data_IF_167061112671
#
_entry.id   IF_167061112671
#
_cell.length_a   1.000
_cell.length_b   1.000
_cell.length_c   1.000
_cell.angle_alpha   90.00
_cell.angle_beta   90.00
_cell.angle_gamma   90.00
#
_symmetry.space_group_name_H-M   'P 1'
#
loop_
_entity.id
_entity.type
_entity.pdbx_description
1 polymer ?
#
# COMPACT_ATOMS: atom_id res chain seq x y z
N UNK A 1 -40.22 26.45 8.68
CA UNK A 1 -40.24 24.96 9.21
C UNK A 1 -38.84 24.34 9.49
N UNK A 2 -38.60 23.60 10.39
CA UNK A 2 -37.34 22.56 10.83
C UNK A 2 -37.81 21.43 9.74
N UNK A 3 -36.19 20.73 9.03
CA UNK A 3 -36.00 20.46 8.03
C UNK A 3 -35.06 18.92 8.38
N UNK A 4 -34.64 19.02 10.06
CA UNK A 4 -33.73 18.02 10.60
C UNK A 4 -32.85 18.10 10.91
N UNK A 5 -31.48 17.74 11.66
CA UNK A 5 -30.29 17.96 12.46
C UNK A 5 -29.61 17.90 10.68
N UNK A 6 -28.44 18.79 11.14
CA UNK A 6 -27.20 19.03 10.11
C UNK A 6 -26.58 17.44 10.21
N UNK A 7 -26.40 16.60 9.49
CA UNK A 7 -25.39 15.26 9.56
C UNK A 7 -24.29 15.82 9.80
N UNK A 8 -23.56 17.07 9.57
CA UNK A 8 -22.13 17.20 9.97
C UNK A 8 -22.18 18.07 11.39
N UNK A 9 -22.55 18.67 11.83
CA UNK A 9 -22.30 19.15 13.19
C UNK A 9 -23.65 19.09 14.26
N UNK A 10 -24.46 18.45 13.84
CA UNK A 10 -25.60 17.66 14.72
C UNK A 10 -26.52 19.20 15.07
N UNK A 11 -26.50 19.87 14.14
CA UNK A 11 -27.07 21.05 14.94
C UNK A 11 -28.43 21.34 13.58
N UNK A 12 -29.31 21.98 14.05
CA UNK A 12 -30.62 21.97 13.61
C UNK A 12 -31.07 23.23 12.40
N UNK A 13 -31.41 22.55 11.24
CA UNK A 13 -31.57 23.07 9.65
C UNK A 13 -32.99 23.60 9.55
N UNK A 14 -33.28 24.92 9.79
CA UNK A 14 -34.01 25.84 9.89
C UNK A 14 -34.77 25.87 8.01
N UNK A 15 -35.59 26.79 7.60
CA UNK A 15 -36.25 26.79 6.39
C UNK A 15 -35.35 28.51 6.09
N UNK A 16 -35.14 29.13 7.07
CA UNK A 16 -33.92 30.21 6.67
C UNK A 16 -32.61 30.02 6.17
N UNK A 17 -32.56 28.85 6.26
CA UNK A 17 -30.89 27.88 6.45
C UNK A 17 -30.73 27.70 4.75
N UNK A 18 -29.00 28.38 4.13
CA UNK A 18 -29.25 28.08 3.04
C UNK A 18 -28.58 25.79 3.40
N UNK A 19 -29.15 24.95 2.75
CA UNK A 19 -29.06 23.85 2.68
C UNK A 19 -28.64 23.09 1.67
N UNK A 20 -27.87 21.61 1.84
CA UNK A 20 -28.37 20.59 0.65
C UNK A 20 -28.53 19.34 1.22
N UNK A 21 -29.13 19.00 0.52
CA UNK A 21 -29.83 17.75 0.51
C UNK A 21 -28.97 16.37 0.39
N UNK A 22 -28.88 15.32 0.94
CA UNK A 22 -27.69 14.43 0.70
C UNK A 22 -28.53 12.83 0.84
N UNK A 23 -27.76 12.12 0.42
CA UNK A 23 -28.63 10.79 0.46
C UNK A 23 -28.79 10.17 2.11
N UNK A 24 -27.85 10.84 2.64
CA UNK A 24 -27.86 10.49 4.40
C UNK A 24 -28.31 11.51 5.22
N UNK A 25 -29.18 12.60 4.58
CA UNK A 25 -29.89 13.45 5.32
C UNK A 25 -29.49 14.85 4.95
N UNK A 26 -29.96 16.01 5.45
CA UNK A 26 -30.21 17.40 5.45
C UNK A 26 -28.73 17.92 5.54
N UNK A 27 -28.06 18.94 5.32
CA UNK A 27 -26.48 19.52 5.46
C UNK A 27 -26.71 20.93 5.54
N UNK A 28 -26.31 21.80 6.31
CA UNK A 28 -25.85 23.52 6.21
C UNK A 28 -24.92 23.54 5.02
N UNK A 29 -25.18 24.52 4.11
CA UNK A 29 -24.64 24.60 2.92
C UNK A 29 -22.95 24.93 3.46
N UNK A 30 -22.81 25.73 4.35
CA UNK A 30 -21.85 25.82 5.13
C UNK A 30 -20.62 24.76 5.10
N UNK A 31 -21.42 23.86 6.31
CA UNK A 31 -20.68 22.70 6.56
C UNK A 31 -20.53 21.56 5.32
N UNK A 32 -21.69 21.54 4.30
CA UNK A 32 -21.16 20.56 3.49
C UNK A 32 -20.22 21.37 2.22
N UNK A 33 -19.14 22.78 2.67
CA UNK A 33 -18.62 23.62 1.51
C UNK A 33 -17.01 23.11 2.27
N UNK A 34 -17.02 22.83 3.83
CA UNK A 34 -16.14 22.63 4.66
C UNK A 34 -15.53 21.57 4.56
N UNK A 35 -16.43 20.45 4.71
CA UNK A 35 -16.22 18.95 4.27
C UNK A 35 -15.69 18.83 2.65
N UNK A 36 -16.03 19.45 1.99
CA UNK A 36 -15.81 19.24 0.58
C UNK A 36 -14.42 19.86 0.34
N UNK A 37 -13.50 21.18 1.06
CA UNK A 37 -12.63 21.49 1.21
C UNK A 37 -11.27 20.10 2.03
N UNK A 38 -11.94 20.14 3.23
CA UNK A 38 -11.69 18.90 4.34
C UNK A 38 -10.81 17.60 3.50
N UNK A 39 -11.83 17.29 2.82
CA UNK A 39 -12.07 15.71 1.40
C UNK A 39 -10.63 16.07 0.58
N UNK A 40 -10.82 18.11 -0.24
CA UNK A 40 -9.94 18.28 -1.01
C UNK A 40 -8.49 18.37 -0.49
N UNK A 41 -8.14 18.42 0.57
CA UNK A 41 -6.89 18.65 1.38
C UNK A 41 -6.51 17.50 1.51
N UNK A 42 -7.39 16.21 2.01
CA UNK A 42 -6.67 15.20 2.71
C UNK A 42 -6.53 14.95 1.17
N UNK A 43 -7.39 14.57 0.36
CA UNK A 43 -6.77 13.92 -1.27
C UNK A 43 -5.34 14.49 -1.63
N UNK A 44 -5.07 15.75 -1.63
CA UNK A 44 -4.07 16.28 -2.00
C UNK A 44 -2.59 15.97 -1.28
N UNK A 45 -2.97 15.98 0.20
CA UNK A 45 -1.81 15.19 1.00
C UNK A 45 -1.43 13.69 1.19
N UNK A 46 -2.29 12.65 0.88
CA UNK A 46 -2.75 11.31 0.23
C UNK A 46 -1.72 11.14 -1.04
N UNK A 47 -2.12 12.03 -2.25
CA UNK A 47 -1.30 11.86 -3.10
C UNK A 47 -0.11 12.42 -3.08
N UNK A 48 0.21 14.05 -1.87
CA UNK A 48 1.74 13.94 -1.79
C UNK A 48 2.78 12.76 -1.57
N UNK A 49 1.88 12.18 -0.64
CA UNK A 49 2.53 11.62 -0.06
C UNK A 49 2.65 10.07 -0.95
N UNK A 50 2.38 9.36 -1.90
CA UNK A 50 2.28 8.54 -2.44
C UNK A 50 3.48 8.95 -4.12
N UNK A 51 3.02 10.23 -4.15
CA UNK A 51 4.41 10.75 -4.84
C UNK A 51 5.59 10.46 -4.48
N UNK A 52 5.71 10.74 -3.09
CA UNK A 52 6.92 10.86 -2.04
C UNK A 52 7.36 9.55 -2.25
N UNK A 53 6.62 8.55 -1.87
CA UNK A 53 6.99 7.14 -1.85
C UNK A 53 7.09 6.52 -3.04
N UNK A 54 6.85 6.95 -4.21
CA UNK A 54 7.29 6.25 -5.53
C UNK A 54 9.20 6.57 -5.91
N UNK A 55 8.96 8.04 -5.21
CA UNK A 55 10.06 8.75 -5.53
C UNK A 55 11.25 8.00 -4.90
N UNK A 56 10.95 7.61 -3.54
CA UNK A 56 11.86 6.84 -2.78
C UNK A 56 12.29 5.69 -3.33
N UNK A 57 11.23 4.84 -3.64
CA UNK A 57 11.09 3.25 -3.97
C UNK A 57 11.90 2.89 -5.25
N UNK A 58 11.22 4.32 -6.39
CA UNK A 58 12.29 4.18 -7.36
C UNK A 58 13.95 4.53 -7.16
N UNK A 59 14.33 5.24 -6.65
CA UNK A 59 15.38 5.38 -6.13
C UNK A 59 16.23 4.71 -5.37
N UNK A 60 15.71 3.54 -5.10
CA UNK A 60 15.98 2.22 -3.99
C UNK A 60 16.07 1.35 -5.16
N UNK A 61 15.06 1.09 -5.96
CA UNK A 61 15.36 0.38 -7.23
C UNK A 61 16.30 0.33 -7.91
N UNK A 62 16.93 1.42 -8.78
CA UNK A 62 17.89 2.44 -9.40
C UNK A 62 18.80 1.92 -8.47
N UNK A 63 19.09 1.88 -7.21
CA UNK A 63 20.10 1.76 -6.39
C UNK A 63 20.08 0.19 -6.14
N UNK A 64 19.35 -0.61 -6.02
CA UNK A 64 19.51 -2.30 -6.05
C UNK A 64 20.04 -2.69 -7.32
N UNK A 65 20.01 -2.12 -8.87
CA UNK A 65 19.77 -2.50 -10.08
C UNK A 65 21.28 -2.47 -9.95
N UNK A 66 22.05 -1.18 -9.44
CA UNK A 66 23.48 -0.71 -9.60
C UNK A 66 24.69 -2.10 -8.68
N UNK A 67 24.16 -1.96 -8.18
CA UNK A 67 25.26 -2.89 -6.36
C UNK A 67 24.98 -4.40 -6.42
N UNK A 68 23.49 -4.80 -6.68
CA UNK A 68 23.45 -6.33 -6.78
C UNK A 68 24.16 -6.87 -7.64
N UNK A 69 24.68 -7.92 -7.07
CA UNK A 69 24.54 -9.22 -8.60
C UNK A 69 23.57 -9.13 -9.46
N UNK A 70 24.35 -9.12 -10.70
CA UNK A 70 22.53 -9.21 -11.66
C UNK A 70 21.48 -10.50 -11.96
N UNK A 71 22.31 -11.64 -11.07
CA UNK A 71 21.48 -12.94 -10.95
C UNK A 71 20.42 -12.60 -9.79
N UNK A 72 21.17 -11.95 -8.63
CA UNK A 72 19.77 -11.57 -7.44
C UNK A 72 19.25 -10.61 -7.90
N UNK A 73 19.54 -9.76 -8.62
CA UNK A 73 18.62 -8.42 -8.83
C UNK A 73 17.40 -9.00 -10.33
N UNK A 74 18.02 -9.76 -11.29
CA UNK A 74 17.01 -10.66 -11.86
C UNK A 74 16.00 -11.71 -11.05
N UNK A 75 16.09 -12.22 -10.17
CA UNK A 75 15.73 -12.67 -8.74
C UNK A 75 13.90 -11.73 -8.49
N UNK A 76 14.42 -10.34 -8.06
CA UNK A 76 13.77 -8.86 -7.89
C UNK A 76 12.98 -9.10 -9.18
N UNK A 77 13.31 -8.58 -10.34
CA UNK A 77 12.56 -8.45 -11.42
C UNK A 77 11.49 -9.32 -11.91
N UNK A 78 11.85 -10.66 -11.83
CA UNK A 78 10.72 -11.60 -11.96
C UNK A 78 9.50 -11.53 -11.14
N UNK A 79 9.66 -11.05 -9.35
CA UNK A 79 8.95 -11.11 -8.59
C UNK A 79 7.67 -9.79 -8.66
N UNK A 80 8.23 -8.92 -9.97
CA UNK A 80 7.97 -7.55 -10.52
C UNK A 80 6.84 -7.81 -11.61
N UNK A 81 7.37 -9.09 -12.25
CA UNK A 81 6.75 -9.82 -13.44
C UNK A 81 4.98 -10.40 -13.20
N UNK A 82 5.16 -11.70 -12.29
CA UNK A 82 4.67 -12.60 -11.66
C UNK A 82 3.84 -12.14 -10.65
N UNK A 83 4.30 -10.93 -9.73
CA UNK A 83 3.24 -10.67 -8.79
C UNK A 83 3.18 -8.81 -8.84
N UNK A 84 1.63 -8.54 -8.66
CA UNK A 84 1.99 -7.15 -7.61
C UNK A 84 2.68 -6.53 -6.80
N UNK A 85 3.35 -5.90 -7.06
CA UNK A 85 4.41 -5.74 -5.92
C UNK A 85 4.19 -4.15 -5.49
N UNK A 86 3.83 -4.10 -4.31
CA UNK A 86 3.66 -2.44 -3.29
C UNK A 86 4.49 -2.40 -2.57
N UNK A 87 4.72 -1.32 -1.67
CA UNK A 87 5.62 -0.76 -0.28
C UNK A 87 7.01 -1.88 -0.60
N UNK A 88 8.34 -1.26 -0.93
CA UNK A 88 9.30 -1.66 -1.15
C UNK A 88 10.97 -0.85 0.29
N UNK A 89 11.13 -1.98 0.88
CA UNK A 89 11.83 -0.95 2.10
C UNK A 89 13.35 -2.48 1.92
N UNK A 90 14.39 -1.87 2.57
CA UNK A 90 15.33 -2.58 2.91
C UNK A 90 15.34 -2.62 4.58
N UNK A 91 15.80 -3.78 5.31
CA UNK A 91 15.59 -4.06 6.61
C UNK A 91 16.40 -4.97 7.24
N UNK A 92 16.71 -4.93 8.04
CA UNK A 92 17.58 -5.97 8.70
C UNK A 92 16.54 -7.45 9.17
N UNK A 93 17.59 -7.84 9.47
CA UNK A 93 16.73 -9.99 10.21
C UNK A 93 16.15 -9.54 10.72
N UNK A 94 15.89 -8.61 11.65
CA UNK A 94 14.76 -8.23 13.21
C UNK A 94 13.65 -8.26 12.84
N UNK A 95 13.22 -7.62 11.67
CA UNK A 95 12.29 -7.17 10.92
C UNK A 95 11.57 -8.56 9.77
N UNK A 96 12.59 -9.67 10.43
CA UNK A 96 11.79 -10.75 9.04
C UNK A 96 10.99 -11.27 9.73
N UNK A 97 9.67 -11.51 9.45
CA UNK A 97 8.58 -12.50 9.96
C UNK A 97 8.58 -13.27 8.85
N UNK A 98 7.39 -14.18 9.09
CA UNK A 98 6.85 -15.92 7.86
C UNK A 98 8.02 -16.94 8.13
N UNK A 99 7.36 -17.99 7.55
CA UNK A 99 7.87 -19.29 6.94
C UNK A 99 9.35 -18.89 6.21
N UNK A 100 10.27 -19.95 6.10
CA UNK A 100 12.06 -19.94 5.68
C UNK A 100 11.25 -20.72 4.15
N UNK A 101 10.97 -20.24 3.01
CA UNK A 101 11.13 -20.92 2.19
C UNK A 101 12.18 -20.90 1.48
N UNK A 102 11.98 -22.24 0.29
CA UNK A 102 13.38 -22.33 -0.64
C UNK A 102 12.62 -21.43 -1.95
N UNK A 103 13.94 -20.66 -2.43
CA UNK A 103 13.69 -19.55 -3.29
C UNK A 103 13.16 -20.46 -4.76
N UNK A 104 13.90 -21.99 -4.99
CA UNK A 104 13.48 -22.57 -5.84
C UNK A 104 12.10 -23.06 -6.14
N UNK A 105 11.12 -23.19 -4.93
CA UNK A 105 10.08 -23.43 -5.07
C UNK A 105 8.88 -22.72 -5.27
N UNK A 106 8.99 -21.58 -4.87
CA UNK A 106 8.56 -20.30 -5.43
C UNK A 106 8.77 -20.26 -7.15
N UNK A 107 9.79 -20.23 -8.00
CA UNK A 107 10.48 -19.93 -8.58
C UNK A 107 10.67 -20.79 -10.02
N UNK A 108 9.97 -22.39 -9.83
CA UNK A 108 10.20 -23.72 -10.53
C UNK A 108 12.08 -23.87 -10.72
N UNK A 109 12.28 -23.64 -10.77
CA UNK A 109 13.39 -23.14 -11.68
C UNK A 109 14.65 -22.81 -10.20
N UNK A 110 16.23 -23.26 -10.60
CA UNK A 110 17.66 -23.03 -9.51
C UNK A 110 17.45 -21.44 -9.74
N UNK A 111 17.40 -20.54 -8.51
CA UNK A 111 18.20 -19.21 -8.38
C UNK A 111 18.98 -19.36 -7.81
N UNK A 112 19.68 -17.82 -7.69
CA UNK A 112 21.04 -17.28 -7.25
C UNK A 112 20.87 -17.44 -5.23
N UNK A 113 19.26 -16.72 -5.17
CA UNK A 113 19.08 -16.88 -4.14
C UNK A 113 18.28 -18.15 -3.23
N UNK A 114 18.97 -18.95 -2.01
CA UNK A 114 18.54 -20.16 -1.63
C UNK A 114 17.12 -19.91 -0.71
N UNK A 115 16.93 -19.08 -0.15
CA UNK A 115 15.80 -18.92 0.37
C UNK A 115 15.36 -17.80 0.37
N UNK A 116 13.89 -17.46 0.60
CA UNK A 116 13.10 -16.29 1.22
C UNK A 116 12.48 -16.64 2.34
N UNK A 117 12.21 -15.59 2.86
CA UNK A 117 10.78 -15.34 4.50
C UNK A 117 9.78 -15.04 3.67
N UNK A 118 8.14 -15.50 3.56
CA UNK A 118 7.18 -15.60 3.06
C UNK A 118 5.99 -15.39 4.27
N UNK A 119 5.57 -14.67 4.70
CA UNK A 119 4.41 -14.12 4.74
C UNK A 119 2.91 -13.98 4.36
N UNK A 120 2.99 -14.55 2.92
CA UNK A 120 1.94 -14.70 2.55
C UNK A 120 0.84 -15.30 2.95
N UNK A 121 -0.76 -15.29 2.52
CA UNK A 121 -1.52 -15.99 2.78
C UNK A 121 -2.60 -15.18 1.57
N UNK A 122 -2.95 -17.31 1.79
CA UNK A 122 -4.46 -17.24 0.47
C UNK A 122 -5.58 -16.29 1.16
N UNK A 123 -6.54 -15.59 0.76
CA UNK A 123 -7.70 -15.77 0.70
C UNK A 123 -8.67 -16.98 0.56
N UNK A 124 -9.80 -16.29 1.30
CA UNK A 124 -11.06 -17.95 1.92
C UNK A 124 -11.55 -18.40 0.95
N UNK A 125 -11.31 -17.69 -0.50
CA UNK A 125 -12.03 -18.40 -1.61
C UNK A 125 -11.01 -19.17 -2.14
N UNK A 126 -10.05 -18.52 -2.33
CA UNK A 126 -8.41 -19.48 -2.81
C UNK A 126 -8.33 -19.60 -4.00
N UNK A 127 -8.60 -17.58 -4.28
CA UNK A 127 -8.52 -17.35 -5.66
C UNK A 127 -7.41 -15.93 -5.66
N UNK A 128 -7.20 -15.04 -4.50
CA UNK A 128 -6.31 -14.39 -4.22
C UNK A 128 -5.28 -14.62 -3.39
N UNK A 129 -4.27 -13.90 -3.22
CA UNK A 129 -3.34 -14.45 -2.27
C UNK A 129 -2.60 -12.60 -1.75
N UNK A 130 -2.12 -12.51 -0.77
CA UNK A 130 -1.22 -11.26 -0.47
C UNK A 130 -0.47 -11.46 1.05
N UNK A 131 0.71 -10.74 1.19
CA UNK A 131 0.97 -10.48 2.33
C UNK A 131 2.49 -10.24 1.98
N UNK A 132 3.83 -10.26 2.95
CA UNK A 132 4.85 -9.53 2.59
C UNK A 132 6.03 -11.03 2.43
N UNK A 133 7.15 -10.93 1.61
CA UNK A 133 8.22 -11.39 1.70
C UNK A 133 9.64 -10.97 1.71
N UNK A 134 10.28 -11.56 2.22
CA UNK A 134 11.64 -10.94 2.28
C UNK A 134 12.76 -11.54 1.70
N UNK A 135 13.38 -11.22 0.56
CA UNK A 135 14.67 -11.43 0.00
C UNK A 135 15.82 -10.82 0.53
N UNK A 136 16.76 -11.70 0.60
CA UNK A 136 18.16 -11.75 1.16
C UNK A 136 18.89 -10.59 -0.29
N UNK A 137 19.25 -9.83 0.34
CA UNK A 137 20.38 -8.78 -0.89
C UNK A 137 21.37 -9.05 -0.06
N UNK A 138 21.81 -9.35 0.79
CA UNK A 138 23.10 -9.74 1.62
C UNK A 138 23.73 -8.96 2.88
N UNK A 139 24.95 -9.30 3.76
CA UNK A 139 24.90 -8.87 4.88
C UNK A 139 23.50 -8.31 5.70
N UNK A 140 23.22 -9.53 5.54
CA UNK A 140 22.17 -9.58 7.10
C UNK A 140 21.02 -8.80 6.65
N UNK A 141 20.53 -8.24 4.88
CA UNK A 141 19.79 -7.46 4.86
C UNK A 141 18.74 -7.91 4.02
N UNK A 142 17.22 -7.20 4.17
CA UNK A 142 16.80 -7.72 3.43
C UNK A 142 16.19 -7.24 2.61
N UNK A 143 15.69 -7.56 1.25
CA UNK A 143 14.01 -6.60 0.41
C UNK A 143 13.03 -6.83 1.08
N UNK A 144 12.55 -6.37 1.40
CA UNK A 144 11.28 -6.57 2.43
C UNK A 144 10.04 -5.91 0.76
N UNK A 145 9.09 -7.03 0.40
CA UNK A 145 8.21 -6.65 -0.67
C UNK A 145 6.81 -6.97 -0.30
N UNK A 146 5.81 -6.11 0.00
CA UNK A 146 4.34 -6.66 -0.27
C UNK A 146 3.89 -7.25 -1.44
N UNK A 147 3.57 -8.17 -2.07
CA UNK A 147 2.94 -8.83 -2.80
C UNK A 147 1.45 -8.73 -3.04
N UNK A 148 0.41 -9.40 -3.74
CA UNK A 148 -0.36 -9.86 -3.76
C UNK A 148 -0.96 -10.29 -5.57
N UNK A 149 -1.47 -11.30 -5.78
CA UNK A 149 -2.24 -11.84 -6.85
C UNK A 149 -3.21 -12.92 -6.94
#
# INVERSE_FOLDING_TARGET
MNYGQCVHCGTDVYESDERVSSIIGVIHFTCDQEHKLSIDLEMKEMMEQEKAQAKRENKLLARLKRTLKPKVYGFIEFLFEDHRVGSIEIVGFDKVSGSKERARDWFGESVSIRYIWDDTSTDYWGDGYGGFIWVPIGKGRYLQMHIWG
#
